data_IF_335505948922
#
_entry.id   IF_335505948922
#
_cell.length_a   1.000
_cell.length_b   1.000
_cell.length_c   1.000
_cell.angle_alpha   90.00
_cell.angle_beta   90.00
_cell.angle_gamma   90.00
#
_symmetry.space_group_name_H-M   'P 1'
#
loop_
_entity.id
_entity.type
_entity.pdbx_description
1 polymer ?
#
# COMPACT_ATOMS: atom_id res chain seq x y z
N UNK A 1 0.61 -18.13 -29.28
CA UNK A 1 0.95 -17.93 -28.14
C UNK A 1 1.49 -16.76 -27.75
N UNK A 2 1.21 -15.64 -28.80
CA UNK A 2 2.28 -13.95 -28.61
C UNK A 2 1.49 -12.87 -27.80
N UNK A 3 0.31 -13.35 -27.13
CA UNK A 3 -0.14 -12.70 -26.52
C UNK A 3 0.14 -12.08 -24.91
N UNK A 4 -0.05 -11.12 -24.85
CA UNK A 4 -0.10 -10.31 -23.19
C UNK A 4 -0.56 -10.69 -22.44
N UNK A 5 -2.10 -11.28 -22.74
CA UNK A 5 -3.16 -10.91 -21.59
C UNK A 5 -3.37 -12.30 -21.59
N UNK A 6 -3.21 -12.96 -20.10
CA UNK A 6 -4.68 -13.89 -19.85
C UNK A 6 -5.62 -13.44 -19.10
N UNK A 7 -6.73 -14.74 -19.83
CA UNK A 7 -7.93 -14.76 -18.62
C UNK A 7 -8.14 -16.08 -17.88
N UNK A 8 -7.70 -15.88 -16.68
CA UNK A 8 -7.68 -17.29 -15.54
C UNK A 8 -9.28 -17.55 -15.20
N UNK A 9 -10.27 -16.49 -15.25
CA UNK A 9 -11.31 -16.86 -14.87
C UNK A 9 -11.59 -16.52 -13.51
N UNK A 10 -12.92 -16.99 -12.88
CA UNK A 10 -13.03 -17.11 -11.63
C UNK A 10 -12.13 -17.66 -11.15
N UNK A 11 -10.67 -17.82 -10.93
CA UNK A 11 -9.85 -19.04 -10.51
C UNK A 11 -8.59 -18.57 -10.03
N UNK A 12 -8.97 -17.56 -8.45
CA UNK A 12 -8.13 -16.79 -7.87
C UNK A 12 -6.47 -17.77 -7.51
N UNK A 13 -6.55 -18.62 -6.95
CA UNK A 13 -5.71 -19.52 -6.47
C UNK A 13 -5.03 -20.47 -7.38
N UNK A 14 -5.73 -20.44 -8.81
CA UNK A 14 -4.84 -21.38 -9.42
C UNK A 14 -4.00 -20.33 -10.47
N UNK A 15 -4.72 -18.58 -10.92
CA UNK A 15 -4.17 -17.43 -11.29
C UNK A 15 -2.77 -17.17 -10.47
N UNK A 16 -2.88 -17.22 -9.34
CA UNK A 16 -1.52 -16.76 -7.90
C UNK A 16 -0.58 -18.47 -8.35
N UNK A 17 -0.88 -19.62 -8.31
CA UNK A 17 0.03 -20.59 -9.04
C UNK A 17 1.01 -20.72 -10.07
N UNK A 18 0.10 -20.32 -11.18
CA UNK A 18 0.71 -19.99 -12.72
C UNK A 18 1.34 -18.74 -12.35
N UNK A 19 0.85 -17.56 -11.94
CA UNK A 19 1.84 -16.36 -11.65
C UNK A 19 3.25 -17.09 -11.03
N UNK A 20 3.13 -17.58 -9.83
CA UNK A 20 4.20 -18.05 -9.07
C UNK A 20 5.52 -18.94 -10.30
N UNK A 21 4.78 -19.65 -10.97
CA UNK A 21 5.00 -20.39 -12.16
C UNK A 21 5.82 -19.69 -13.24
N UNK A 22 5.26 -18.81 -13.72
CA UNK A 22 6.00 -17.41 -14.68
C UNK A 22 6.80 -16.41 -13.52
N UNK A 23 7.04 -16.27 -13.19
CA UNK A 23 8.10 -15.94 -11.95
C UNK A 23 9.35 -16.47 -12.06
N UNK A 24 8.90 -17.66 -11.13
CA UNK A 24 10.52 -18.84 -11.56
C UNK A 24 10.77 -19.08 -12.93
N UNK A 25 9.84 -19.14 -13.60
CA UNK A 25 10.66 -19.25 -14.84
C UNK A 25 11.19 -17.56 -15.51
N UNK A 26 11.43 -16.76 -15.10
CA UNK A 26 12.08 -15.75 -15.03
C UNK A 26 12.16 -15.02 -16.56
N UNK A 27 11.37 -15.69 -17.74
CA UNK A 27 11.38 -14.70 -18.93
C UNK A 27 10.56 -13.48 -19.24
N UNK A 28 8.76 -13.23 -18.07
CA UNK A 28 8.21 -12.17 -17.69
C UNK A 28 8.03 -11.56 -16.68
N UNK A 29 8.09 -10.44 -16.29
CA UNK A 29 7.16 -10.33 -15.49
C UNK A 29 5.68 -10.17 -15.46
N UNK A 30 5.18 -10.90 -14.43
CA UNK A 30 3.81 -11.26 -14.12
C UNK A 30 3.04 -9.96 -13.55
N UNK A 31 1.77 -9.77 -13.70
CA UNK A 31 0.70 -9.44 -12.57
C UNK A 31 -0.34 -10.04 -12.92
N UNK A 32 -1.15 -10.45 -11.68
CA UNK A 32 -2.51 -10.87 -11.76
C UNK A 32 -3.46 -9.95 -10.92
N UNK A 33 -4.53 -10.06 -11.23
CA UNK A 33 -5.72 -9.01 -10.43
C UNK A 33 -7.32 -9.66 -10.03
N UNK A 34 -7.75 -9.20 -9.10
CA UNK A 34 -8.84 -9.51 -8.60
C UNK A 34 -8.92 -8.46 -7.45
N UNK A 35 -10.66 -8.23 -6.83
CA UNK A 35 -10.75 -7.71 -5.24
C UNK A 35 -9.66 -8.01 -4.86
N UNK A 36 -9.55 -6.81 -3.48
CA UNK A 36 -8.60 -7.27 -2.07
C UNK A 36 -9.61 -8.57 -1.52
N UNK A 37 -10.58 -8.50 -1.14
CA UNK A 37 -11.45 -9.33 -0.26
C UNK A 37 -11.44 -11.09 -0.82
N UNK A 38 -11.20 -11.28 -2.04
CA UNK A 38 -10.79 -12.09 -2.56
C UNK A 38 -9.10 -12.47 -2.39
N UNK A 39 -7.98 -12.33 -2.08
CA UNK A 39 -6.67 -12.79 -1.58
C UNK A 39 -7.00 -14.01 -0.68
N UNK A 40 -8.23 -14.00 0.26
CA UNK A 40 -8.34 -15.24 0.90
C UNK A 40 -8.39 -16.63 0.17
N UNK A 41 -8.97 -16.15 -1.35
CA UNK A 41 -9.02 -17.54 -2.13
C UNK A 41 -7.46 -17.91 -2.45
N UNK A 42 -6.68 -17.04 -2.61
CA UNK A 42 -5.14 -17.51 -3.00
C UNK A 42 -3.88 -16.89 -2.17
N UNK A 43 -4.16 -16.82 -0.94
CA UNK A 43 -3.57 -15.81 0.06
C UNK A 43 -1.97 -17.01 0.57
N UNK A 44 -2.70 -18.35 0.23
CA UNK A 44 -1.14 -19.48 0.16
C UNK A 44 -0.46 -19.31 -0.81
N UNK A 45 -0.91 -19.08 -1.98
CA UNK A 45 0.22 -18.47 -3.41
C UNK A 45 1.20 -17.48 -3.41
N UNK A 46 0.43 -16.33 -2.43
CA UNK A 46 1.12 -15.14 -2.45
C UNK A 46 1.93 -15.38 -1.01
N UNK A 47 2.00 -16.44 0.14
CA UNK A 47 2.84 -16.64 0.69
C UNK A 47 3.54 -17.19 0.40
N UNK A 48 3.62 -18.32 -1.00
CA UNK A 48 4.63 -19.08 -1.77
C UNK A 48 5.37 -18.17 -2.02
N UNK A 49 5.27 -17.52 -2.92
CA UNK A 49 5.82 -16.17 -4.01
C UNK A 49 6.81 -15.47 -3.03
N UNK A 50 6.31 -14.98 -1.93
CA UNK A 50 7.30 -14.22 -0.40
C UNK A 50 7.68 -14.91 -0.18
N UNK A 51 8.07 -16.29 0.34
CA UNK A 51 8.95 -17.42 0.51
C UNK A 51 9.68 -17.51 -0.24
N UNK A 52 9.84 -17.72 -1.37
CA UNK A 52 10.33 -18.22 -2.81
C UNK A 52 11.16 -17.20 -3.05
N UNK A 53 10.82 -15.58 -2.14
CA UNK A 53 11.33 -14.43 -3.18
C UNK A 53 11.03 -13.86 -4.49
N UNK A 54 10.25 -14.38 -5.29
CA UNK A 54 9.66 -13.93 -6.16
C UNK A 54 9.49 -12.65 -7.10
N UNK A 55 10.68 -12.36 -7.13
CA UNK A 55 10.73 -10.78 -7.26
C UNK A 55 10.07 -10.29 -8.89
N UNK A 56 9.06 -11.39 -9.96
CA UNK A 56 8.56 -11.19 -11.11
C UNK A 56 7.11 -11.21 -11.10
N UNK A 57 6.46 -11.23 -10.13
CA UNK A 57 5.37 -11.17 -9.67
C UNK A 57 4.58 -10.04 -8.67
N UNK A 58 3.51 -9.49 -9.20
CA UNK A 58 3.00 -8.43 -8.59
C UNK A 58 1.42 -8.55 -8.68
N UNK A 59 0.52 -8.38 -7.34
CA UNK A 59 -0.72 -8.32 -7.24
C UNK A 59 -1.45 -7.24 -7.55
N UNK A 60 -2.56 -7.12 -8.27
CA UNK A 60 -3.49 -6.07 -8.50
C UNK A 60 -4.51 -6.12 -7.87
N UNK A 61 -4.63 -5.65 -6.76
CA UNK A 61 -6.20 -6.36 -5.83
C UNK A 61 -6.21 -4.66 -5.12
N UNK A 62 -8.15 -4.53 -6.02
CA UNK A 62 -8.81 -3.55 -6.58
C UNK A 62 -9.90 -3.61 -5.23
N UNK A 63 -10.54 -2.53 -5.13
CA UNK A 63 -11.67 -2.54 -4.22
C UNK A 63 -11.08 -2.23 -2.26
N UNK A 64 -10.32 -1.97 -2.66
CA UNK A 64 -10.15 -2.38 -0.89
C UNK A 64 -10.51 -1.65 0.42
N UNK A 65 -11.83 -1.50 0.33
CA UNK A 65 -12.29 -1.23 1.81
C UNK A 65 -13.72 -1.20 1.18
N UNK A 66 -14.34 -0.64 2.62
CA UNK A 66 -16.02 -0.28 2.68
C UNK A 66 -15.91 0.64 1.80
N UNK A 67 -15.44 1.60 1.07
CA UNK A 67 -15.84 2.41 0.03
C UNK A 67 -16.33 1.73 -0.98
N UNK A 68 -16.07 0.04 -1.23
CA UNK A 68 -16.90 -0.35 -1.94
C UNK A 68 -18.29 -0.41 -2.44
N UNK A 69 -18.86 0.17 -1.18
CA UNK A 69 -20.37 0.23 -0.64
C UNK A 69 -21.36 -0.66 -1.01
N UNK A 70 -22.04 -0.58 -1.97
CA UNK A 70 -23.63 -1.83 -1.99
C UNK A 70 -23.71 -3.03 -2.06
N UNK A 71 -22.14 -3.43 -2.83
CA UNK A 71 -21.74 -4.96 -2.60
C UNK A 71 -21.80 -5.72 -1.31
N UNK A 72 -22.06 -4.62 -0.43
CA UNK A 72 -21.94 -4.84 1.15
C UNK A 72 -21.04 -5.91 2.18
N UNK A 73 -20.94 -6.25 2.86
CA UNK A 73 -19.78 -6.76 3.91
C UNK A 73 -19.11 -8.48 3.49
N UNK A 74 -19.43 -9.19 2.53
CA UNK A 74 -18.69 -10.09 1.74
C UNK A 74 -17.59 -9.44 0.60
N UNK A 75 -18.29 -8.09 0.28
CA UNK A 75 -17.21 -7.66 -0.71
C UNK A 75 -15.88 -6.58 -0.12
N UNK A 76 -16.42 -6.10 1.42
CA UNK A 76 -15.48 -4.90 1.67
C UNK A 76 -14.32 -5.57 2.80
N UNK A 77 -13.70 -5.36 2.26
CA UNK A 77 -12.17 -5.49 3.45
C UNK A 77 -11.99 -4.88 4.34
N UNK A 78 -11.30 -5.73 5.44
CA UNK A 78 -11.62 -5.31 6.67
C UNK A 78 -10.11 -5.38 7.39
N UNK A 79 -9.87 -6.18 7.51
CA UNK A 79 -8.62 -7.32 8.10
C UNK A 79 -7.58 -7.57 6.38
N UNK A 80 -8.03 -7.68 5.70
CA UNK A 80 -6.74 -8.21 4.37
C UNK A 80 -6.22 -7.32 4.34
N UNK A 81 -5.75 -6.03 4.49
CA UNK A 81 -4.41 -5.17 4.19
C UNK A 81 -3.88 -5.58 5.41
N UNK A 82 -3.93 -5.24 6.74
CA UNK A 82 -3.12 -5.72 7.58
C UNK A 82 -2.66 -7.43 7.79
N UNK A 83 -3.51 -8.36 6.96
CA UNK A 83 -3.39 -9.84 7.17
C UNK A 83 -2.27 -9.84 6.00
N UNK A 84 -2.29 -8.79 5.16
CA UNK A 84 -1.16 -9.16 3.57
C UNK A 84 -0.10 -8.54 4.46
N UNK A 85 0.08 -7.64 5.32
CA UNK A 85 1.40 -6.91 5.93
C UNK A 85 1.32 -7.61 6.85
N UNK A 86 1.23 -9.01 7.35
CA UNK A 86 2.11 -10.10 8.73
C UNK A 86 2.68 -10.87 7.39
N UNK A 87 2.26 -11.00 6.12
CA UNK A 87 3.12 -11.86 5.38
C UNK A 87 5.00 -11.68 5.73
N UNK A 88 6.19 -12.04 5.80
CA UNK A 88 7.56 -12.06 5.78
C UNK A 88 7.88 -11.94 4.51
N UNK A 89 8.51 -10.54 3.82
CA UNK A 89 8.68 -10.36 2.39
C UNK A 89 8.10 -10.37 1.11
N UNK A 90 6.67 -9.74 1.57
CA UNK A 90 5.68 -9.71 1.34
C UNK A 90 5.45 -7.99 1.19
N UNK A 91 5.67 -6.51 0.29
CA UNK A 91 5.88 -5.36 0.01
C UNK A 91 4.33 -4.88 -0.19
N UNK A 92 3.47 -4.32 0.76
CA UNK A 92 1.84 -3.88 0.49
C UNK A 92 1.78 -2.83 0.31
N UNK A 93 1.56 -1.82 -0.92
CA UNK A 93 1.19 -0.35 -1.46
C UNK A 93 0.08 -0.27 -1.49
N UNK A 94 -0.58 0.75 -0.58
CA UNK A 94 -1.79 1.33 -0.24
C UNK A 94 -1.73 2.62 -0.93
N UNK A 95 -1.43 2.86 -2.26
CA UNK A 95 -0.95 4.70 -2.51
C UNK A 95 -2.47 5.31 -2.37
N UNK A 96 -2.07 6.61 -1.66
CA UNK A 96 -2.82 8.15 -1.52
C UNK A 96 -3.30 8.36 -2.91
N UNK A 97 -2.98 8.67 -3.96
CA UNK A 97 -3.38 9.47 -5.20
C UNK A 97 -2.61 8.85 -6.43
N UNK A 98 -2.72 9.29 -7.61
CA UNK A 98 -2.41 9.18 -8.91
C UNK A 98 -0.40 9.33 -8.75
N UNK A 99 -0.23 9.87 -7.96
CA UNK A 99 1.21 9.88 -8.26
C UNK A 99 1.97 9.07 -6.75
N UNK A 100 1.60 8.64 -5.76
CA UNK A 100 1.76 7.26 -5.24
C UNK A 100 1.51 5.90 -6.22
N UNK A 101 0.32 6.04 -6.39
CA UNK A 101 -0.41 4.93 -7.46
C UNK A 101 1.21 4.62 -8.67
N UNK A 102 1.92 6.00 -8.95
CA UNK A 102 3.49 5.33 -10.05
C UNK A 102 3.92 5.32 -9.30
N UNK A 103 4.22 5.52 -8.24
CA UNK A 103 5.78 5.09 -7.17
C UNK A 103 5.36 3.54 -7.00
N UNK A 104 4.32 3.47 -6.51
CA UNK A 104 4.14 1.68 -5.97
C UNK A 104 4.05 0.95 -7.03
N UNK A 105 3.72 0.87 -8.51
CA UNK A 105 3.96 0.91 -10.11
C UNK A 105 5.47 0.43 -10.04
N UNK A 106 6.60 1.57 -10.23
CA UNK A 106 7.78 2.20 -10.47
C UNK A 106 8.26 0.55 -9.00
N UNK A 107 8.33 0.60 -8.04
CA UNK A 107 8.43 -0.17 -7.05
C UNK A 107 7.90 -1.37 -7.55
N UNK A 108 6.79 -1.53 -7.56
CA UNK A 108 6.60 -3.26 -8.43
C UNK A 108 7.76 -3.70 -8.93
N UNK A 109 7.81 -3.00 -9.71
CA UNK A 109 8.30 -3.17 -11.53
C UNK A 109 9.83 -3.18 -10.95
N UNK A 110 10.27 -2.77 -9.91
CA UNK A 110 12.16 -2.69 -9.57
C UNK A 110 12.36 -3.39 -8.48
N UNK A 111 11.47 -4.06 -7.13
CA UNK A 111 11.87 -4.65 -6.71
C UNK A 111 12.66 -5.93 -6.53
N UNK A 112 13.58 -6.09 -6.23
CA UNK A 112 14.36 -7.14 -6.29
C UNK A 112 14.22 -8.33 -5.39
N UNK A 113 13.44 -8.49 -4.37
CA UNK A 113 13.91 -8.93 -2.56
C UNK A 113 12.64 -10.37 -2.78
N UNK A 114 11.42 -9.73 -3.26
CA UNK A 114 10.28 -10.63 -3.17
C UNK A 114 8.89 -10.05 -3.98
N UNK A 115 7.65 -10.36 -3.85
CA UNK A 115 6.61 -10.11 -4.37
C UNK A 115 6.17 -8.56 -3.79
N UNK A 116 4.86 -7.62 -4.97
CA UNK A 116 4.47 -6.73 -4.33
C UNK A 116 2.82 -7.06 -4.00
N UNK A 117 1.78 -6.37 -3.37
CA UNK A 117 0.27 -6.43 -3.33
C UNK A 117 0.43 -4.91 -3.77
N UNK A 118 -0.36 -4.65 -4.99
CA UNK A 118 -0.60 -3.00 -5.03
C UNK A 118 -2.58 -2.50 -4.51
N UNK A 119 -2.85 -2.40 -3.65
CA UNK A 119 -3.98 -1.93 -3.23
C UNK A 119 -4.82 -0.79 -3.37
N UNK A 120 -5.74 -0.78 -4.41
CA UNK A 120 -6.21 0.06 -4.90
C UNK A 120 -8.05 0.53 -5.00
N UNK A 121 -8.37 1.48 -4.65
CA UNK A 121 -9.35 2.15 -4.31
C UNK A 121 -10.10 1.74 -5.58
N UNK A 122 -12.00 1.41 -5.42
CA UNK A 122 -12.72 1.32 -6.20
C UNK A 122 -13.11 3.22 -6.77
N UNK A 123 -13.50 4.05 -5.49
CA UNK A 123 -13.90 4.98 -5.32
C UNK A 123 -12.63 5.91 -6.05
N UNK A 124 -13.27 7.52 -6.33
CA UNK A 124 -12.11 8.48 -7.00
C UNK A 124 -11.63 8.83 -5.36
N UNK A 125 -10.24 9.29 -5.54
CA UNK A 125 -9.24 10.16 -4.12
C UNK A 125 -9.08 11.41 -4.54
N UNK A 126 -9.39 11.91 -4.06
CA UNK A 126 -7.97 13.67 -4.00
C UNK A 126 -6.85 13.26 -4.14
N UNK A 127 -6.33 14.49 -5.15
CA UNK A 127 -5.06 14.36 -5.30
C UNK A 127 -4.34 15.26 -4.09
N UNK A 128 -3.11 15.46 -3.44
CA UNK A 128 -2.38 16.17 -2.75
C UNK A 128 -1.52 17.50 -4.22
N UNK A 129 -2.48 18.04 -3.74
CA UNK A 129 -2.41 19.26 -5.54
C UNK A 129 -1.37 20.44 -4.24
N UNK A 130 -1.36 20.26 -3.22
CA UNK A 130 -0.46 21.13 -2.28
C UNK A 130 1.07 21.01 -1.97
N UNK A 131 1.17 19.60 -2.50
CA UNK A 131 2.68 19.22 -2.95
C UNK A 131 3.29 19.15 -4.26
N UNK A 132 4.41 19.24 -4.33
CA UNK A 132 4.92 18.81 -5.79
C UNK A 132 4.87 17.10 -6.16
N UNK A 133 4.58 17.07 -7.27
CA UNK A 133 4.44 15.61 -7.78
C UNK A 133 5.58 14.53 -7.34
N UNK A 134 6.54 15.16 -8.07
CA UNK A 134 8.13 14.29 -8.01
C UNK A 134 8.21 14.43 -6.23
N UNK A 135 7.87 15.24 -5.48
CA UNK A 135 8.39 14.77 -4.22
C UNK A 135 7.34 13.70 -3.40
N UNK A 136 5.84 14.17 -4.00
CA UNK A 136 5.10 12.84 -3.44
C UNK A 136 5.51 11.25 -4.13
N UNK A 137 5.87 10.80 -4.98
CA UNK A 137 6.32 9.76 -5.71
C UNK A 137 7.83 9.36 -5.17
N UNK A 138 8.55 10.36 -4.76
CA UNK A 138 10.31 9.70 -4.37
C UNK A 138 9.50 9.39 -3.12
N UNK A 139 8.57 10.25 -2.24
CA UNK A 139 8.06 10.61 -0.65
C UNK A 139 8.00 8.87 -0.58
N UNK A 140 6.90 8.57 -1.76
CA UNK A 140 6.02 7.10 -1.44
C UNK A 140 7.02 5.95 -1.59
N UNK A 141 8.48 6.03 -2.75
CA UNK A 141 9.12 5.28 -2.62
C UNK A 141 10.17 4.90 -1.16
N UNK A 142 9.71 5.83 -0.62
CA UNK A 142 10.28 5.72 0.79
C UNK A 142 9.65 4.88 1.55
N UNK A 143 8.15 4.31 1.70
CA UNK A 143 7.64 3.41 1.97
C UNK A 143 6.53 4.68 2.96
N UNK A 144 6.86 5.73 3.60
CA UNK A 144 6.13 6.76 4.07
C UNK A 144 6.89 7.84 4.18
N UNK A 145 6.42 9.13 3.90
CA UNK A 145 6.71 10.47 4.03
C UNK A 145 5.86 11.71 4.46
N UNK A 146 6.32 12.91 4.78
CA UNK A 146 5.87 14.07 4.91
C UNK A 146 5.04 14.67 4.08
N UNK A 147 3.35 14.25 4.11
CA UNK A 147 2.73 14.26 3.03
C UNK A 147 1.97 16.27 3.14
N UNK A 148 2.18 16.47 4.32
CA UNK A 148 2.42 17.93 5.17
C UNK A 148 2.40 18.21 6.14
N UNK A 149 3.78 18.81 5.92
CA UNK A 149 4.44 19.63 6.97
C UNK A 149 3.67 20.71 7.86
N UNK A 150 4.01 20.47 9.55
CA UNK A 150 3.78 21.66 10.20
C UNK A 150 4.14 22.98 10.21
N UNK A 151 3.44 23.97 10.51
CA UNK A 151 3.78 25.25 10.40
C UNK A 151 4.48 25.99 11.23
N UNK A 152 4.11 25.28 13.26
CA UNK A 152 4.44 25.84 14.02
C UNK A 152 4.85 24.22 14.76
N UNK A 153 5.33 24.44 15.70
CA UNK A 153 5.70 23.61 16.99
C UNK A 153 4.67 22.13 16.52
N UNK A 154 5.83 21.11 16.22
CA UNK A 154 5.08 19.53 16.09
C UNK A 154 4.09 19.12 17.35
N UNK A 155 3.09 19.59 17.34
CA UNK A 155 1.84 18.94 18.63
C UNK A 155 2.02 17.61 18.00
N UNK A 156 0.96 17.52 16.39
CA UNK A 156 0.75 15.71 16.33
C UNK A 156 0.87 15.25 14.88
N UNK A 157 1.09 14.21 14.95
CA UNK A 157 1.10 13.81 13.77
C UNK A 157 -0.07 12.79 13.36
N UNK A 158 -0.70 12.67 12.09
CA UNK A 158 -1.66 11.95 11.70
C UNK A 158 -0.98 11.31 10.56
N UNK A 159 -1.01 10.06 10.91
CA UNK A 159 -0.45 8.66 9.92
C UNK A 159 -1.72 8.47 9.38
N UNK A 160 -1.57 8.04 7.50
CA UNK A 160 -2.79 7.59 6.89
C UNK A 160 -2.44 7.07 5.72
N UNK A 161 -3.25 6.25 5.22
CA UNK A 161 -2.92 5.50 4.14
C UNK A 161 -4.36 5.50 2.85
N UNK A 162 -3.73 4.84 1.70
CA UNK A 162 -4.63 5.20 0.57
C UNK A 162 -5.60 6.14 0.66
N UNK A 163 -7.17 5.82 0.52
CA UNK A 163 -8.04 6.72 0.19
C UNK A 163 -8.03 7.63 1.90
N UNK A 164 -7.62 7.39 2.62
CA UNK A 164 -7.96 8.11 4.21
C UNK A 164 -6.72 9.55 3.91
N UNK A 165 -5.52 9.48 3.53
CA UNK A 165 -4.87 10.42 3.30
C UNK A 165 -5.71 11.79 2.60
N UNK A 166 -6.63 12.27 2.02
CA UNK A 166 -7.09 13.33 1.60
C UNK A 166 -7.90 13.91 2.87
N UNK A 167 -8.36 12.83 3.85
CA UNK A 167 -9.74 12.93 4.83
C UNK A 167 -8.77 13.33 5.89
N UNK A 168 -7.02 12.90 6.36
CA UNK A 168 -6.06 13.33 6.99
C UNK A 168 -5.44 14.98 6.68
N UNK A 169 -5.33 15.31 5.07
CA UNK A 169 -5.30 16.99 5.30
C UNK A 169 -6.00 17.44 4.99
N UNK A 170 -7.32 17.00 5.24
CA UNK A 170 -8.31 18.06 5.02
C UNK A 170 -8.52 18.39 7.17
N UNK A 171 -8.41 17.58 7.78
CA UNK A 171 -8.46 17.09 8.85
C UNK A 171 -7.46 18.32 9.71
N UNK A 172 -6.24 18.32 8.97
CA UNK A 172 -5.02 18.70 9.20
C UNK A 172 -5.15 20.44 9.27
N UNK A 173 -6.01 20.49 8.24
CA UNK A 173 -5.47 22.27 7.45
C UNK A 173 -5.71 23.15 8.83
N UNK A 174 -6.21 23.16 9.68
CA UNK A 174 -6.40 24.42 10.59
C UNK A 174 -5.69 24.06 12.01
N UNK A 175 -4.88 23.20 11.58
CA UNK A 175 -4.25 22.48 12.87
C UNK A 175 -2.59 22.97 12.56
N UNK A 176 -2.07 24.48 12.95
CA UNK A 176 -0.90 24.91 12.31
C UNK A 176 0.38 24.05 12.78
N UNK A 177 0.08 23.18 14.48
CA UNK A 177 1.36 22.39 14.59
C UNK A 177 0.89 20.53 14.34
N UNK A 178 0.05 20.49 13.01
CA UNK A 178 -0.15 19.17 12.88
C UNK A 178 0.58 18.89 11.66
N UNK A 179 1.16 17.63 12.01
CA UNK A 179 1.86 17.15 10.49
C UNK A 179 0.77 15.78 9.96
N UNK A 180 0.87 15.65 8.89
CA UNK A 180 0.05 14.40 7.97
C UNK A 180 1.07 13.94 7.70
N UNK A 181 1.43 12.25 7.34
CA UNK A 181 2.41 11.98 7.17
C UNK A 181 1.14 10.62 6.54
N UNK A 182 1.69 10.78 4.80
CA UNK A 182 1.43 9.24 4.04
C UNK A 182 2.29 7.96 4.36
N UNK A 183 1.74 7.01 4.68
CA UNK A 183 2.72 5.89 4.42
C UNK A 183 2.08 4.79 3.57
N UNK A 184 2.23 5.06 2.05
CA UNK A 184 1.58 3.78 1.42
C UNK A 184 2.06 2.17 1.71
N UNK A 185 3.18 2.04 2.33
CA UNK A 185 3.93 0.95 2.38
C UNK A 185 4.94 0.99 3.40
N UNK A 186 4.03 0.22 4.69
CA UNK A 186 5.02 -0.13 6.15
C UNK A 186 6.28 -0.89 5.55
N UNK A 187 6.04 -1.67 4.87
CA UNK A 187 7.41 -2.62 4.59
C UNK A 187 8.34 -1.97 4.22
N UNK A 188 8.58 -0.75 3.00
CA UNK A 188 9.14 -0.04 2.80
C UNK A 188 9.83 0.93 3.77
N UNK A 189 8.69 1.38 4.34
CA UNK A 189 9.42 2.31 5.66
C UNK A 189 10.27 1.77 6.57
N UNK A 190 9.97 0.46 7.34
CA UNK A 190 10.50 -0.14 7.89
C UNK A 190 11.90 -0.52 7.57
N UNK A 191 12.37 -0.82 6.54
CA UNK A 191 14.14 -0.79 5.86
C UNK A 191 14.66 0.80 5.68
N UNK A 192 13.90 1.75 5.85
CA UNK A 192 14.73 3.00 5.69
C UNK A 192 16.04 2.86 7.31
N UNK A 193 16.62 3.59 6.92
CA UNK A 193 17.32 4.26 7.96
C UNK A 193 16.99 4.54 9.29
N UNK A 194 17.36 4.67 10.66
CA UNK A 194 16.80 5.02 12.15
C UNK A 194 16.73 7.03 11.94
N UNK A 195 17.66 6.85 11.23
CA UNK A 195 17.64 9.10 10.56
C UNK A 195 16.43 8.95 9.94
N UNK A 196 16.38 8.64 8.81
CA UNK A 196 15.20 8.90 8.23
C UNK A 196 13.49 8.55 8.58
N UNK A 197 13.53 7.64 9.49
CA UNK A 197 12.28 7.44 10.30
C UNK A 197 12.07 8.61 11.25
N UNK A 198 13.25 8.87 12.12
CA UNK A 198 13.14 9.52 13.02
C UNK A 198 12.74 11.29 12.44
N UNK A 199 13.32 11.32 11.08
CA UNK A 199 12.80 12.58 10.33
C UNK A 199 11.10 12.35 10.33
N UNK A 200 10.56 11.48 9.60
CA UNK A 200 9.27 11.40 9.19
C UNK A 200 8.10 11.34 10.93
N UNK A 201 8.30 9.85 11.78
CA UNK A 201 7.34 9.84 12.97
C UNK A 201 8.89 10.16 14.15
N UNK A 202 8.82 11.18 14.23
CA UNK A 202 9.88 11.83 15.50
C UNK A 202 10.03 11.19 17.07
N UNK A 203 10.61 10.67 17.63
CA UNK A 203 10.42 9.64 18.92
C UNK A 203 9.24 11.04 19.76
N UNK A 204 10.32 12.49 19.68
CA UNK A 204 9.40 13.34 20.57
C UNK A 204 8.34 13.59 20.62
N UNK A 205 7.64 13.45 19.46
CA UNK A 205 6.20 13.43 19.08
C UNK A 205 5.22 12.38 18.97
N UNK A 206 5.17 12.04 20.76
CA UNK A 206 3.71 10.99 20.89
C UNK A 206 2.42 11.11 20.77
N UNK A 207 2.32 12.16 20.15
CA UNK A 207 0.71 12.60 20.39
C UNK A 207 0.24 12.34 18.69
N UNK A 208 0.16 10.73 18.26
CA UNK A 208 -0.09 10.25 17.14
C UNK A 208 -1.63 9.62 16.92
N UNK A 209 -2.02 9.74 15.69
CA UNK A 209 -3.34 9.14 15.53
C UNK A 209 -3.27 8.33 13.63
N UNK A 210 -3.61 7.29 13.78
CA UNK A 210 -3.30 6.67 12.58
C UNK A 210 -5.20 6.68 12.22
N UNK A 211 -4.81 6.64 10.44
CA UNK A 211 -6.39 6.38 9.60
C UNK A 211 -6.55 5.78 8.91
N UNK A 212 -6.68 4.77 8.61
CA UNK A 212 -7.17 3.49 7.63
C UNK A 212 -8.43 2.75 7.65
N UNK A 213 -8.86 2.73 6.49
CA UNK A 213 -10.39 2.01 6.24
C UNK A 213 -10.20 0.42 6.55
N UNK A 214 -9.65 0.32 7.68
CA UNK A 214 -9.51 -1.47 7.91
C UNK A 214 -9.20 -1.45 9.52
N UNK A 215 -8.77 -2.27 10.07
CA UNK A 215 -8.41 -3.19 11.12
C UNK A 215 -7.38 -2.51 12.10
N UNK A 216 -7.03 -2.05 13.50
CA UNK A 216 -6.14 -1.17 14.16
C UNK A 216 -5.23 -2.06 14.62
N UNK A 217 -4.93 -2.95 14.91
CA UNK A 217 -3.67 -4.07 15.41
C UNK A 217 -2.76 -3.79 14.77
N UNK A 218 -2.38 -3.25 13.50
CA UNK A 218 -1.07 -2.98 13.49
C UNK A 218 -0.38 -1.75 13.63
N UNK A 219 -1.64 -0.46 13.52
CA UNK A 219 -1.39 0.93 13.59
C UNK A 219 -0.57 1.13 15.39
N UNK A 220 -0.74 0.35 16.43
CA UNK A 220 -0.30 -0.10 17.37
C UNK A 220 1.43 0.10 17.29
N UNK A 221 2.13 0.04 16.46
CA UNK A 221 3.59 0.11 16.17
C UNK A 221 3.82 1.58 15.95
N UNK A 222 3.21 2.25 15.21
CA UNK A 222 3.46 3.82 15.08
C UNK A 222 2.81 5.35 15.71
#
# INVERSE_FOLDING_TARGET
>A
YAGKNLFFGIREHAMGSIMNGFAYHGLFKVSGSTFLVFVDYFRATLRVAALSELNRVSYILTHDSIGVGEDGPTHQPVETVSGLRVIPNLDVSRPADAEETVAAMVHSATHKKGPTALIFSRQNVAQNDDMDYMARREGALKGAYIAKKETEDLDVIIIATGSEVQHALVAAKDMPGARVVSMPCMELYERQSDDYKESVLPSSCTKRVATEAGVSGLWYKY
#
